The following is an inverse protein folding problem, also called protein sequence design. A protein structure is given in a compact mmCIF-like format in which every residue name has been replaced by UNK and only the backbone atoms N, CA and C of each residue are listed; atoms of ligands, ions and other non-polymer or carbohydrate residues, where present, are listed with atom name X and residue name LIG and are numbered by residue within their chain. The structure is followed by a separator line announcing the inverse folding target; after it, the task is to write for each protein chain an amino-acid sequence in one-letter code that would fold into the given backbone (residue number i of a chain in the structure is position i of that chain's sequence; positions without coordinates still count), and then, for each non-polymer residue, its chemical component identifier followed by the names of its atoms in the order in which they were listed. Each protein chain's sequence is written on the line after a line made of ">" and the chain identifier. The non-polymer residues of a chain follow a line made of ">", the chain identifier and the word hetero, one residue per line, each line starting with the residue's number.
data_IF_884352231167
#
_entry.id   IF_884352231167
#
_cell.length_a   1.000
_cell.length_b   1.000
_cell.length_c   1.000
_cell.angle_alpha   90.00
_cell.angle_beta   90.00
_cell.angle_gamma   90.00
#
_symmetry.space_group_name_H-M   'P 1'
#
loop_
_entity.id
_entity.type
_entity.pdbx_description
1 polymer ?
#
# COMPACT_ATOMS: atom_id res chain seq x y z
N UNK A 1 10.31 -36.35 0.80
CA UNK A 1 8.78 -35.34 0.80
C UNK A 1 9.22 -33.71 0.45
N UNK A 2 9.87 -34.04 -0.67
CA UNK A 2 10.19 -32.67 -1.17
C UNK A 2 9.16 -32.05 -1.63
N UNK A 3 8.24 -30.63 -1.37
CA UNK A 3 8.43 -29.59 -2.11
C UNK A 3 8.44 -28.02 -1.05
N UNK A 4 9.55 -27.47 -1.27
CA UNK A 4 9.75 -26.29 -1.31
C UNK A 4 8.96 -25.69 -2.27
N UNK A 5 8.36 -24.31 -2.38
CA UNK A 5 8.38 -23.29 -2.98
C UNK A 5 6.85 -23.78 -2.96
N UNK A 6 5.65 -22.49 -3.08
CA UNK A 6 5.86 -20.83 -3.43
C UNK A 6 5.20 -19.98 -1.95
N UNK A 7 6.14 -19.43 -1.55
CA UNK A 7 5.78 -18.09 -1.02
C UNK A 7 4.77 -17.13 -2.04
N UNK A 8 3.64 -18.19 -1.97
CA UNK A 8 2.75 -16.64 -3.26
C UNK A 8 1.52 -16.31 -2.03
N UNK A 9 1.50 -15.28 -2.15
CA UNK A 9 1.23 -14.07 -3.37
C UNK A 9 1.49 -12.47 -3.02
N UNK A 10 1.35 -11.73 -3.44
CA UNK A 10 1.99 -10.86 -4.04
C UNK A 10 2.25 -9.76 -3.57
N UNK A 11 3.27 -8.81 -3.82
CA UNK A 11 3.35 -7.46 -2.96
C UNK A 11 1.84 -6.92 -3.18
N UNK A 12 0.39 -7.12 -2.07
CA UNK A 12 -0.56 -6.36 -2.59
C UNK A 12 0.40 -5.62 -1.85
N UNK A 13 0.36 -3.87 -1.40
CA UNK A 13 0.53 -2.89 -0.45
C UNK A 13 -0.21 -3.42 0.75
N UNK A 14 0.46 -3.99 1.86
CA UNK A 14 0.25 -5.04 2.85
C UNK A 14 -1.07 -4.68 3.05
N UNK A 15 -2.37 -4.95 3.14
CA UNK A 15 -3.75 -4.32 3.38
C UNK A 15 -3.42 -3.73 4.54
N UNK A 16 -2.60 -4.02 5.85
CA UNK A 16 -2.04 -2.99 7.10
C UNK A 16 -1.65 -1.92 6.49
N UNK A 17 -0.63 -1.81 5.61
CA UNK A 17 -0.11 -0.01 5.12
C UNK A 17 -1.01 0.58 4.27
N UNK A 18 -2.17 0.15 3.43
CA UNK A 18 -2.91 0.71 2.56
C UNK A 18 -4.05 1.10 4.25
N UNK A 19 -4.59 0.23 4.83
CA UNK A 19 -5.56 0.97 6.06
C UNK A 19 -4.95 2.16 7.00
N UNK A 20 -3.84 1.90 7.02
CA UNK A 20 -2.95 3.19 8.02
C UNK A 20 -2.93 4.41 7.14
N UNK A 21 -2.75 4.68 5.40
CA UNK A 21 -2.85 5.44 4.84
C UNK A 21 -3.99 5.74 4.47
N UNK A 22 -5.20 5.03 4.63
CA UNK A 22 -6.13 5.83 4.08
C UNK A 22 -7.33 5.86 5.13
N UNK A 23 -6.58 5.79 6.69
CA UNK A 23 -7.29 6.19 7.71
C UNK A 23 -6.62 7.30 8.09
N UNK A 24 -5.21 8.28 7.79
CA UNK A 24 -4.84 9.09 7.70
C UNK A 24 -4.97 10.25 6.58
N UNK A 25 -5.26 9.68 5.14
CA UNK A 25 -5.57 10.79 4.44
C UNK A 25 -6.85 10.68 3.30
N UNK A 26 -7.80 10.87 3.76
CA UNK A 26 -8.59 10.69 2.66
C UNK A 26 -8.22 10.20 1.40
N UNK A 27 -7.43 11.05 0.58
CA UNK A 27 -7.22 11.21 -0.51
C UNK A 27 -6.44 9.80 -0.66
N UNK A 28 -5.92 9.18 -0.17
CA UNK A 28 -5.20 7.83 -0.91
C UNK A 28 -5.86 6.68 -1.61
N UNK A 29 -4.91 7.14 -3.31
CA UNK A 29 -5.80 6.03 -3.82
C UNK A 29 -4.47 4.52 -3.80
N UNK A 30 -4.90 3.38 -3.56
CA UNK A 30 -4.44 2.13 -3.15
C UNK A 30 -3.88 1.39 -4.89
N UNK A 31 -4.53 2.24 -5.51
CA UNK A 31 -3.63 1.40 -7.05
C UNK A 31 -2.21 2.56 -7.33
N UNK A 32 -2.20 2.95 -6.94
CA UNK A 32 -0.84 3.62 -7.06
C UNK A 32 -0.02 3.64 -5.93
N UNK A 33 -0.42 3.53 -4.94
CA UNK A 33 0.16 3.87 -3.38
C UNK A 33 0.88 5.12 -3.13
N UNK A 34 0.09 6.52 -3.29
CA UNK A 34 0.15 7.14 -3.07
C UNK A 34 -1.36 8.42 -2.04
N UNK A 35 -0.91 9.46 -2.34
CA UNK A 35 -2.26 10.06 -1.36
C UNK A 35 -1.83 11.36 -1.75
N UNK A 36 -2.75 12.32 -1.87
CA UNK A 36 -2.89 14.05 -1.97
C UNK A 36 -2.39 14.37 -0.67
N UNK A 37 -1.07 15.12 -0.45
CA UNK A 37 -1.10 16.03 0.28
C UNK A 37 -1.86 17.31 0.61
N UNK A 38 -2.26 18.06 1.90
CA UNK A 38 -2.44 18.85 1.52
C UNK A 38 -1.89 20.58 0.91
N UNK A 39 -0.55 20.19 0.48
CA UNK A 39 0.35 20.68 -0.45
C UNK A 39 -0.09 20.42 -1.45
N UNK A 40 -1.04 20.17 -2.19
CA UNK A 40 -1.39 19.52 -3.23
C UNK A 40 -0.77 18.31 -4.22
N UNK A 41 0.56 18.21 -4.17
CA UNK A 41 0.94 17.20 -4.52
C UNK A 41 0.68 15.53 -3.98
N UNK A 42 1.30 14.75 -4.91
CA UNK A 42 0.99 13.49 -4.69
C UNK A 42 2.22 12.58 -3.80
N UNK A 43 2.08 12.13 -2.96
CA UNK A 43 3.04 11.77 -2.11
C UNK A 43 2.86 10.01 -1.88
N UNK A 44 4.25 9.43 -2.25
CA UNK A 44 4.15 8.07 -1.85
C UNK A 44 3.77 7.38 -0.72
N UNK A 45 2.94 6.58 0.04
CA UNK A 45 3.15 5.98 0.99
C UNK A 45 4.21 4.90 1.40
N UNK A 46 4.99 5.09 2.29
CA UNK A 46 6.08 4.11 2.42
C UNK A 46 5.87 3.74 3.94
N UNK A 47 5.37 3.42 4.56
CA UNK A 47 4.65 2.76 6.20
C UNK A 47 4.89 1.56 6.69
#
# INVERSE_FOLDING_TARGET
>A
MINGALNSSPRYPASGHVQRCEARFKSYDPRSDTYLGYDGHRHTCNL
#
